data_IF_876098107203
#
_entry.id   IF_876098107203
#
_cell.length_a   1.000
_cell.length_b   1.000
_cell.length_c   1.000
_cell.angle_alpha   90.00
_cell.angle_beta   90.00
_cell.angle_gamma   90.00
#
_symmetry.space_group_name_H-M   'P 1'
#
loop_
_entity.id
_entity.type
_entity.pdbx_description
1 polymer ?
#
# COMPACT_ATOMS: atom_id res chain seq x y z
N UNK A 1 -16.03 8.81 -15.99
CA UNK A 1 -15.61 8.50 -16.78
C UNK A 1 -17.03 8.77 -17.94
N UNK A 2 -17.20 8.67 -19.18
CA UNK A 2 -18.65 8.44 -19.67
C UNK A 2 -19.04 7.86 -20.64
N UNK A 3 -17.60 7.50 -21.54
CA UNK A 3 -17.32 6.88 -22.66
C UNK A 3 -15.73 6.55 -22.64
N UNK A 4 -15.99 5.03 -23.25
CA UNK A 4 -14.63 4.66 -23.53
C UNK A 4 -14.73 4.43 -25.32
N UNK A 5 -13.90 4.92 -25.94
CA UNK A 5 -14.12 4.62 -27.21
C UNK A 5 -13.10 4.05 -27.59
N UNK A 6 -12.66 2.86 -28.46
CA UNK A 6 -11.68 2.59 -29.27
C UNK A 6 -11.55 2.80 -30.52
N UNK A 7 -10.36 3.94 -31.12
CA UNK A 7 -9.77 4.01 -31.94
C UNK A 7 -9.08 3.22 -32.79
N UNK A 8 -8.56 2.37 -32.36
CA UNK A 8 -7.72 1.19 -33.39
C UNK A 8 -6.97 0.62 -31.97
N UNK A 9 -6.14 -0.33 -32.27
CA UNK A 9 -5.51 -1.57 -31.72
C UNK A 9 -4.70 -0.36 -30.87
N UNK A 10 -3.89 0.37 -30.55
CA UNK A 10 -3.14 1.10 -30.18
C UNK A 10 -3.48 2.81 -29.33
N UNK A 11 -4.93 2.94 -29.65
CA UNK A 11 -5.44 3.96 -29.20
C UNK A 11 -7.04 3.89 -28.66
N UNK A 12 -7.36 4.73 -27.11
CA UNK A 12 -7.80 4.75 -27.03
C UNK A 12 -8.68 6.02 -26.25
N UNK A 13 -9.61 6.55 -26.15
CA UNK A 13 -10.17 8.09 -26.05
C UNK A 13 -11.14 7.78 -24.47
N UNK A 14 -11.01 8.20 -23.81
CA UNK A 14 -11.70 8.46 -22.30
C UNK A 14 -12.32 9.50 -22.44
N UNK A 15 -14.03 9.75 -22.79
CA UNK A 15 -14.97 10.82 -22.86
C UNK A 15 -14.98 11.25 -20.91
N UNK A 16 -15.18 12.49 -20.84
CA UNK A 16 -15.41 12.68 -19.59
C UNK A 16 -16.68 13.69 -19.68
N UNK A 17 -17.32 14.20 -18.15
CA UNK A 17 -18.58 14.46 -18.17
C UNK A 17 -17.79 16.17 -17.82
N UNK A 18 -16.90 15.80 -17.42
CA UNK A 18 -16.31 17.35 -16.96
C UNK A 18 -14.79 17.03 -17.02
N UNK A 19 -14.20 18.48 -17.24
CA UNK A 19 -12.42 18.42 -17.24
C UNK A 19 -11.95 17.98 -15.73
N UNK A 20 -11.06 16.80 -15.51
CA UNK A 20 -10.88 16.05 -14.76
C UNK A 20 -9.20 16.61 -14.72
N UNK A 21 -8.27 17.68 -13.78
CA UNK A 21 -7.15 17.66 -13.69
C UNK A 21 -6.56 16.10 -13.03
N UNK A 22 -7.16 15.34 -11.97
CA UNK A 22 -6.99 14.26 -11.03
C UNK A 22 -6.63 12.88 -12.35
N UNK A 23 -7.36 12.82 -13.44
CA UNK A 23 -7.46 11.90 -14.05
C UNK A 23 -6.45 10.74 -14.00
N UNK A 24 -4.99 11.65 -14.48
CA UNK A 24 -3.55 10.68 -14.94
C UNK A 24 -3.59 10.26 -13.27
N UNK A 25 -3.35 10.90 -12.69
CA UNK A 25 -2.96 10.57 -10.87
C UNK A 25 -3.86 9.52 -10.27
N UNK A 26 -5.21 9.32 -10.48
CA UNK A 26 -6.40 8.22 -10.35
C UNK A 26 -6.22 7.55 -11.18
N UNK A 27 -5.63 7.68 -12.58
CA UNK A 27 -5.53 5.98 -13.30
C UNK A 27 -4.11 5.42 -12.78
N UNK A 28 -3.00 6.38 -12.59
CA UNK A 28 -1.94 5.38 -12.48
C UNK A 28 -2.00 5.01 -10.52
N UNK A 29 -3.16 4.98 -9.71
CA UNK A 29 -3.56 4.91 -8.61
C UNK A 29 -3.14 2.97 -8.46
N UNK A 30 -2.34 2.66 -7.63
CA UNK A 30 -2.18 1.24 -7.48
C UNK A 30 -3.29 0.11 -7.43
N UNK A 31 -4.53 1.05 -7.19
CA UNK A 31 -6.02 -0.10 -6.84
C UNK A 31 -6.83 0.14 -7.81
N UNK A 32 -6.55 0.69 -8.87
CA UNK A 32 -7.87 1.13 -9.84
C UNK A 32 -7.46 0.84 -11.38
N UNK A 33 -6.86 0.89 -11.99
CA UNK A 33 -6.15 0.15 -12.86
C UNK A 33 -4.74 -0.09 -13.67
N UNK A 34 -5.29 -1.98 -13.56
CA UNK A 34 -4.10 -2.60 -14.06
C UNK A 34 -4.61 -2.76 -15.36
N UNK A 35 -3.08 -2.98 -16.67
CA UNK A 35 -3.49 -3.50 -17.62
C UNK A 35 -3.37 -4.54 -17.86
N UNK A 36 -4.37 -5.61 -18.12
CA UNK A 36 -4.20 -6.78 -18.24
C UNK A 36 -4.84 -7.47 -19.98
N UNK A 37 -4.15 -8.84 -20.20
CA UNK A 37 -4.69 -9.17 -21.27
C UNK A 37 -6.55 -9.41 -21.57
N UNK A 38 -6.78 -9.18 -22.25
CA UNK A 38 -8.17 -9.47 -22.52
C UNK A 38 -8.55 -10.78 -22.77
N UNK A 39 -7.80 -11.21 -23.98
CA UNK A 39 -8.48 -12.90 -24.03
C UNK A 39 -7.77 -13.83 -22.79
N UNK A 40 -6.78 -13.31 -21.98
CA UNK A 40 -6.73 -14.02 -21.09
C UNK A 40 -7.72 -13.65 -19.54
N UNK A 41 -8.30 -12.56 -19.66
CA UNK A 41 -9.59 -12.15 -18.76
C UNK A 41 -10.58 -13.04 -19.54
N UNK A 42 -11.07 -12.80 -20.41
CA UNK A 42 -11.95 -13.70 -21.05
C UNK A 42 -11.92 -15.04 -20.83
N UNK A 43 -11.11 -15.91 -20.11
CA UNK A 43 -11.17 -17.34 -20.00
C UNK A 43 -11.82 -17.34 -18.60
N UNK A 44 -12.19 -16.36 -17.79
CA UNK A 44 -12.22 -16.99 -16.60
C UNK A 44 -13.65 -15.99 -15.78
N UNK A 45 -14.42 -16.81 -15.19
CA UNK A 45 -15.46 -15.82 -14.23
C UNK A 45 -15.11 -15.33 -13.55
N UNK A 46 -15.77 -13.27 -13.19
CA UNK A 46 -15.81 -12.42 -12.52
C UNK A 46 -15.30 -12.53 -10.99
N UNK A 47 -13.89 -12.76 -10.15
CA UNK A 47 -13.97 -12.62 -9.28
C UNK A 47 -12.83 -14.23 -8.70
N UNK A 48 -12.63 -14.82 -10.07
CA UNK A 48 -11.35 -16.04 -10.29
C UNK A 48 -9.81 -14.85 -10.44
N UNK A 49 -9.89 -14.33 -11.13
CA UNK A 49 -9.23 -13.44 -11.57
C UNK A 49 -7.96 -12.70 -10.19
N UNK A 50 -6.43 -13.23 -10.54
CA UNK A 50 -5.50 -12.84 -9.05
C UNK A 50 -6.54 -13.95 -7.84
N UNK A 51 -6.54 -14.86 -7.87
CA UNK A 51 -6.55 -15.73 -6.45
C UNK A 51 -5.77 -16.45 -6.45
N UNK A 52 -5.50 -16.88 -7.63
CA UNK A 52 -4.38 -18.12 -7.67
C UNK A 52 -2.86 -17.54 -8.60
N UNK A 53 -2.26 -18.50 -8.70
CA UNK A 53 -0.87 -18.24 -9.84
C UNK A 53 -1.51 -18.27 -11.12
N UNK A 54 -1.81 -19.56 -11.56
CA UNK A 54 -2.90 -19.56 -12.79
C UNK A 54 -3.80 -18.36 -13.43
N UNK A 55 -4.44 -18.11 -12.35
CA UNK A 55 -5.39 -16.64 -12.30
C UNK A 55 -4.84 -15.77 -12.49
N UNK A 56 -3.40 -15.48 -12.44
CA UNK A 56 -2.49 -14.09 -12.12
C UNK A 56 -1.84 -14.10 -13.53
N UNK A 57 -2.40 -12.89 -14.40
CA UNK A 57 -1.30 -12.45 -15.35
C UNK A 57 -1.20 -11.01 -15.87
N UNK A 58 -0.15 -10.44 -15.49
CA UNK A 58 -0.02 -9.27 -15.43
C UNK A 58 1.20 -8.54 -16.20
N UNK A 59 0.90 -8.16 -16.53
CA UNK A 59 2.45 -7.15 -17.20
C UNK A 59 3.42 -6.37 -16.66
N UNK A 60 3.59 -6.80 -15.41
CA UNK A 60 4.89 -6.25 -14.58
C UNK A 60 6.75 -7.27 -14.77
N UNK A 61 7.55 -6.97 -14.25
CA UNK A 61 8.44 -7.62 -14.08
C UNK A 61 8.69 -9.06 -13.59
N UNK A 62 7.79 -9.04 -12.47
CA UNK A 62 7.93 -10.63 -12.32
C UNK A 62 6.06 -11.44 -12.40
N UNK A 63 6.15 -12.46 -12.14
CA UNK A 63 4.78 -13.52 -12.56
C UNK A 63 4.80 -13.83 -11.09
N UNK A 64 3.22 -14.52 -10.13
CA UNK A 64 2.99 -14.76 -9.39
C UNK A 64 3.60 -16.37 -9.59
N UNK A 65 4.26 -17.17 -9.18
CA UNK A 65 4.70 -18.64 -9.10
C UNK A 65 3.74 -19.30 -7.83
N UNK A 66 4.21 -18.76 -6.88
CA UNK A 66 3.16 -19.31 -5.56
C UNK A 66 2.20 -18.87 -4.95
N UNK A 67 1.35 -18.66 -4.04
CA UNK A 67 0.76 -18.65 -3.04
C UNK A 67 -0.46 -19.13 -1.79
N UNK A 68 0.31 -19.09 -1.18
CA UNK A 68 -0.08 -19.42 0.42
C UNK A 68 -1.50 -18.63 1.23
N UNK A 69 -2.51 -18.31 1.04
CA UNK A 69 -3.04 -17.35 2.11
C UNK A 69 -2.60 -17.31 3.37
N UNK A 70 -2.10 -16.05 3.89
CA UNK A 70 -1.33 -15.81 5.15
C UNK A 70 0.12 -16.46 5.75
N UNK A 71 0.24 -17.07 4.95
CA UNK A 71 1.64 -17.73 5.03
C UNK A 71 2.96 -17.30 3.66
N UNK A 72 2.80 -17.87 2.71
CA UNK A 72 3.90 -17.13 1.39
C UNK A 72 3.53 -16.60 0.34
N UNK A 73 4.11 -15.65 -0.45
CA UNK A 73 3.67 -15.54 -1.67
C UNK A 73 5.35 -15.44 -2.53
N UNK A 74 5.51 -16.05 -3.20
CA UNK A 74 6.37 -16.37 -4.13
C UNK A 74 6.43 -15.63 -5.82
N UNK A 75 7.14 -14.65 -6.25
CA UNK A 75 7.20 -14.43 -7.44
C UNK A 75 8.52 -14.13 -8.28
N UNK A 76 8.32 -14.49 -9.56
CA UNK A 76 9.55 -15.07 -10.54
C UNK A 76 9.70 -14.05 -11.41
N UNK A 77 11.28 -13.65 -11.77
CA UNK A 77 11.36 -12.64 -13.11
C UNK A 77 10.57 -12.84 -14.23
N UNK A 78 10.12 -12.33 -15.00
CA UNK A 78 9.32 -12.03 -16.27
C UNK A 78 10.20 -12.28 -17.06
N UNK A 79 10.73 -13.10 -17.66
CA UNK A 79 12.05 -13.28 -19.16
C UNK A 79 11.19 -12.38 -20.10
N UNK A 80 10.00 -12.42 -20.12
CA UNK A 80 9.13 -11.60 -21.64
C UNK A 80 8.60 -9.93 -20.92
N UNK A 81 9.21 -9.72 -19.53
CA UNK A 81 8.60 -8.16 -19.56
C UNK A 81 9.58 -7.21 -20.17
N UNK A 82 8.74 -6.18 -21.16
CA UNK A 82 9.42 -5.53 -22.29
C UNK A 82 10.27 -4.44 -21.60
N UNK A 83 10.71 -3.91 -20.30
CA UNK A 83 11.49 -3.40 -19.86
C UNK A 83 13.06 -4.29 -19.63
N UNK A 84 13.69 -3.47 -18.47
CA UNK A 84 14.67 -4.07 -17.99
C UNK A 84 14.25 -5.46 -17.38
N UNK A 85 15.10 -6.75 -17.47
CA UNK A 85 14.55 -8.10 -16.73
C UNK A 85 15.15 -7.95 -15.11
N UNK A 86 14.60 -8.03 -13.87
CA UNK A 86 15.06 -7.67 -12.69
C UNK A 86 16.50 -9.00 -12.49
N UNK A 87 16.81 -7.95 -11.60
CA UNK A 87 18.54 -9.27 -10.84
C UNK A 87 17.57 -9.67 -10.70
N UNK A 88 17.09 -9.50 -9.23
CA UNK A 88 16.83 -10.41 -8.44
C UNK A 88 16.10 -11.34 -9.17
N UNK A 89 15.74 -12.28 -9.26
CA UNK A 89 15.29 -13.89 -10.28
C UNK A 89 13.62 -13.78 -9.54
N UNK A 90 13.69 -14.58 -8.24
CA UNK A 90 13.01 -14.59 -7.25
C UNK A 90 12.94 -13.87 -5.68
N UNK A 91 11.72 -13.44 -5.50
CA UNK A 91 11.46 -12.99 -4.25
C UNK A 91 10.15 -13.70 -3.48
N UNK A 92 10.52 -13.69 -2.22
CA UNK A 92 9.38 -14.82 -1.58
C UNK A 92 9.15 -14.07 -0.47
N UNK A 93 7.40 -13.68 -0.34
CA UNK A 93 7.24 -12.53 0.63
C UNK A 93 6.18 -13.60 1.54
N UNK A 94 7.08 -13.78 2.76
CA UNK A 94 6.52 -14.44 4.22
C UNK A 94 6.13 -13.43 5.24
N UNK A 95 4.85 -14.07 5.03
CA UNK A 95 3.81 -13.13 5.95
C UNK A 95 3.64 -13.76 7.49
N UNK A 96 4.05 -12.29 7.88
CA UNK A 96 5.08 -12.94 9.73
C UNK A 96 3.92 -11.52 10.10
N UNK A 97 2.70 -12.02 10.86
CA UNK A 97 2.02 -10.84 11.43
C UNK A 97 2.56 -9.92 12.29
N UNK A 98 3.11 -10.13 13.49
CA UNK A 98 3.70 -9.89 14.78
C UNK A 98 5.13 -9.03 14.10
N UNK A 99 4.69 -7.67 14.46
CA UNK A 99 5.54 -6.67 14.03
C UNK A 99 7.22 -7.23 14.79
N UNK A 100 7.12 -7.12 16.33
CA UNK A 100 8.20 -7.92 17.04
C UNK A 100 9.31 -9.31 16.05
N UNK A 101 7.90 -9.97 15.44
CA UNK A 101 8.87 -11.86 14.92
C UNK A 101 9.51 -10.65 13.66
N UNK A 102 8.93 -9.57 13.20
CA UNK A 102 9.18 -9.13 11.98
C UNK A 102 10.80 -8.98 12.15
N UNK A 103 11.10 -7.96 13.14
CA UNK A 103 12.26 -7.25 13.54
C UNK A 103 13.53 -8.23 13.54
N UNK A 104 12.79 -9.33 14.54
CA UNK A 104 14.03 -10.28 14.95
C UNK A 104 14.59 -11.14 13.96
N UNK A 105 13.29 -11.53 12.75
CA UNK A 105 13.77 -12.09 11.60
C UNK A 105 14.43 -11.54 10.79
N UNK A 106 14.18 -10.00 10.74
CA UNK A 106 15.84 -9.59 9.95
C UNK A 106 16.57 -9.37 10.43
N UNK A 107 16.83 -9.03 11.61
CA UNK A 107 17.91 -9.30 12.60
C UNK A 107 18.55 -10.61 12.74
N UNK A 108 17.92 -11.87 12.65
CA UNK A 108 18.63 -12.63 12.27
C UNK A 108 19.13 -13.59 10.87
N UNK A 109 18.66 -12.81 9.65
CA UNK A 109 19.03 -13.00 8.86
C UNK A 109 18.35 -14.21 8.29
N UNK A 110 16.94 -13.99 8.36
CA UNK A 110 15.68 -15.46 8.49
C UNK A 110 14.94 -14.71 6.86
N UNK A 111 15.28 -13.11 6.85
CA UNK A 111 14.60 -12.62 5.86
C UNK A 111 15.39 -11.27 5.85
N UNK A 112 15.61 -10.72 4.49
CA UNK A 112 16.62 -9.88 3.82
C UNK A 112 16.00 -8.40 3.70
N UNK A 113 14.41 -8.44 4.23
CA UNK A 113 13.94 -7.35 4.49
C UNK A 113 12.87 -7.02 4.97
N UNK A 114 12.37 -6.49 6.01
CA UNK A 114 11.53 -6.35 7.12
C UNK A 114 10.62 -4.81 6.59
N UNK A 115 9.30 -4.83 6.55
CA UNK A 115 8.72 -3.53 6.25
C UNK A 115 7.81 -3.92 7.69
N UNK A 116 7.02 -2.81 7.92
CA UNK A 116 6.63 -2.34 8.76
C UNK A 116 6.56 -2.81 10.69
N UNK A 117 7.81 -2.74 10.81
CA UNK A 117 8.80 -2.92 12.40
C UNK A 117 7.71 -1.99 13.08
N UNK A 118 7.87 -2.29 14.20
CA UNK A 118 7.09 -0.98 15.61
C UNK A 118 8.33 0.13 15.43
N UNK A 119 7.63 1.36 15.87
CA UNK A 119 9.00 2.21 16.19
C UNK A 119 10.23 1.79 16.86
N UNK A 120 9.77 1.33 18.14
CA UNK A 120 10.47 0.72 19.31
C UNK A 120 12.15 0.47 18.67
N UNK A 121 11.44 -0.85 17.86
CA UNK A 121 12.09 -2.20 17.18
C UNK A 121 13.21 -1.22 16.11
N UNK A 122 11.99 -0.03 15.32
CA UNK A 122 13.55 0.24 14.71
C UNK A 122 14.52 1.52 14.97
N UNK A 123 14.41 2.04 16.18
CA UNK A 123 15.37 2.45 16.78
C UNK A 123 16.02 1.55 17.63
N UNK A 124 15.46 0.55 17.87
CA UNK A 124 16.66 -0.79 18.36
C UNK A 124 17.41 -1.31 17.33
N UNK A 125 17.39 -1.55 16.25
CA UNK A 125 17.95 -1.79 15.16
C UNK A 125 18.73 -1.23 13.98
N UNK A 126 18.02 0.18 14.50
CA UNK A 126 19.64 1.27 13.56
C UNK A 126 20.83 1.28 14.19
N UNK A 127 21.21 0.71 14.90
CA UNK A 127 22.60 0.30 15.79
C UNK A 127 22.94 -0.89 15.53
N UNK A 128 22.13 -1.57 14.72
CA UNK A 128 23.12 -2.92 14.61
C UNK A 128 23.52 -3.47 13.10
N UNK A 129 25.28 -3.71 13.76
CA UNK A 129 25.91 -3.78 12.22
C UNK A 129 25.24 -4.51 11.48
N UNK A 130 25.82 -4.45 10.05
CA UNK A 130 24.73 -4.89 8.87
C UNK A 130 23.63 -4.65 8.41
N UNK A 131 22.95 -3.95 9.25
CA UNK A 131 21.06 -3.04 8.64
C UNK A 131 21.19 -2.34 8.61
N UNK A 132 20.73 -2.16 7.61
CA UNK A 132 20.04 -0.28 7.33
C UNK A 132 18.70 -0.37 7.25
N UNK A 133 18.65 0.69 7.99
CA UNK A 133 17.37 1.17 8.91
C UNK A 133 16.41 2.35 7.96
N UNK A 134 15.70 2.54 7.20
CA UNK A 134 15.08 2.93 6.31
C UNK A 134 13.84 3.35 6.43
N UNK A 135 13.68 4.85 6.81
CA UNK A 135 12.10 5.81 7.47
C UNK A 135 12.16 6.58 6.61
N UNK A 136 10.89 6.33 5.98
CA UNK A 136 10.03 7.20 4.89
C UNK A 136 8.66 7.68 5.18
N UNK A 137 9.25 9.22 4.88
CA UNK A 137 7.15 10.01 5.15
C UNK A 137 6.68 9.40 4.02
N UNK A 138 5.31 8.73 4.57
CA UNK A 138 4.29 8.32 3.32
C UNK A 138 2.84 9.37 3.58
N UNK A 139 2.13 8.97 2.50
CA UNK A 139 1.00 9.93 2.47
C UNK A 139 -0.15 9.44 3.43
N UNK A 140 0.17 8.40 4.13
CA UNK A 140 -0.83 7.65 5.13
C UNK A 140 -1.16 8.71 6.17
N UNK A 141 -2.49 8.73 6.87
CA UNK A 141 -2.39 9.29 8.41
C UNK A 141 -3.87 8.36 9.00
N UNK A 142 -3.09 8.89 10.48
CA UNK A 142 -3.60 7.85 11.17
C UNK A 142 -4.97 8.67 11.17
N UNK A 143 -6.20 7.58 11.33
CA UNK A 143 -7.19 9.00 11.88
C UNK A 143 -8.51 8.82 12.99
N UNK A 144 -8.81 9.36 13.26
CA UNK A 144 -10.05 9.13 14.91
C UNK A 144 -11.43 9.52 13.93
N UNK A 145 -12.40 8.44 13.67
CA UNK A 145 -13.81 8.90 13.01
C UNK A 145 -14.64 8.76 14.04
N UNK A 146 -15.66 9.90 14.18
CA UNK A 146 -16.04 9.73 14.92
C UNK A 146 -17.69 9.28 14.02
N UNK A 147 -18.26 8.79 14.59
CA UNK A 147 -19.81 8.06 14.28
C UNK A 147 -20.42 9.05 14.68
N UNK A 148 -21.25 10.18 13.19
CA UNK A 148 -22.18 11.19 13.26
C UNK A 148 -23.44 10.77 13.51
N UNK A 149 -23.49 9.30 13.38
CA UNK A 149 -25.26 9.29 13.25
C UNK A 149 -26.00 8.36 14.05
N UNK A 150 -25.24 8.34 15.01
CA UNK A 150 -25.73 7.54 16.48
C UNK A 150 -25.25 7.79 17.80
N UNK A 151 -25.54 7.84 19.05
CA UNK A 151 -24.97 7.79 19.88
C UNK A 151 -24.30 9.16 20.79
N UNK A 152 -23.36 9.75 21.24
CA UNK A 152 -23.35 10.54 21.80
C UNK A 152 -22.09 11.86 20.70
N UNK A 153 -21.57 11.12 19.83
CA UNK A 153 -20.99 11.71 19.10
C UNK A 153 -21.59 12.38 17.85
N UNK A 154 -23.16 12.24 17.81
CA UNK A 154 -24.11 13.24 17.16
C UNK A 154 -23.66 14.70 17.27
N UNK A 155 -23.74 15.15 18.49
CA UNK A 155 -23.53 16.25 18.77
C UNK A 155 -21.81 16.88 18.75
N UNK A 156 -22.35 17.31 17.92
CA UNK A 156 -21.01 18.41 17.71
C UNK A 156 -19.73 18.86 18.69
N UNK A 157 -20.90 19.37 20.05
CA UNK A 157 -20.14 19.86 20.65
C UNK A 157 -18.85 18.53 21.48
N UNK A 158 -19.60 17.21 21.81
CA UNK A 158 -19.13 16.21 22.41
C UNK A 158 -17.86 15.49 21.58
N UNK A 159 -18.01 15.97 19.93
CA UNK A 159 -16.61 15.66 19.29
C UNK A 159 -15.67 16.86 18.95
N UNK A 160 -15.79 18.43 19.76
CA UNK A 160 -15.14 18.96 19.91
C UNK A 160 -14.76 19.40 21.40
N UNK A 161 -15.37 18.75 22.30
CA UNK A 161 -14.72 18.18 23.72
C UNK A 161 -13.47 17.31 23.45
N UNK A 162 -14.12 16.14 22.78
CA UNK A 162 -13.09 15.14 22.70
C UNK A 162 -11.97 15.31 21.87
N UNK A 163 -11.60 16.07 21.00
CA UNK A 163 -10.70 16.63 20.15
C UNK A 163 -10.24 17.42 21.03
N UNK A 164 -10.35 18.62 22.12
CA UNK A 164 -9.75 19.42 22.51
C UNK A 164 -9.19 18.59 24.08
N UNK A 165 -9.39 17.62 24.30
CA UNK A 165 -9.46 16.47 25.90
C UNK A 165 -7.97 15.67 25.12
N UNK A 166 -7.73 15.51 23.66
CA UNK A 166 -6.79 14.60 23.52
C UNK A 166 -5.51 15.41 23.14
N UNK A 167 -4.44 15.34 24.12
CA UNK A 167 -2.66 16.04 23.85
C UNK A 167 -2.57 15.17 22.15
N UNK A 168 -2.42 15.39 21.56
CA UNK A 168 -2.12 14.72 19.97
C UNK A 168 -0.54 14.73 19.75
N UNK A 169 -0.12 15.78 20.22
CA UNK A 169 1.84 15.83 20.70
C UNK A 169 2.06 14.67 21.58
N UNK A 170 1.66 15.05 22.31
CA UNK A 170 2.05 13.99 22.95
C UNK A 170 1.57 12.61 22.80
N UNK A 171 0.64 11.96 22.44
CA UNK A 171 0.12 10.83 21.68
C UNK A 171 1.31 10.42 20.69
N UNK A 172 1.11 11.36 19.99
CA UNK A 172 2.01 11.02 18.59
C UNK A 172 3.68 11.03 18.90
N UNK A 173 4.49 11.57 20.12
CA UNK A 173 5.86 11.53 20.70
C UNK A 173 5.89 10.13 21.29
N UNK A 174 4.60 9.68 21.83
CA UNK A 174 4.74 8.95 22.80
C UNK A 174 4.88 7.33 22.01
N UNK A 175 3.69 7.44 20.65
CA UNK A 175 3.83 5.94 19.66
C UNK A 175 4.88 6.06 18.96
N UNK A 176 5.20 7.16 18.34
CA UNK A 176 6.38 7.05 17.03
C UNK A 176 7.81 7.41 17.59
N UNK A 177 8.12 8.35 18.83
CA UNK A 177 9.26 8.69 19.49
C UNK A 177 9.27 10.01 18.27
N UNK A 178 10.91 9.71 17.94
CA UNK A 178 11.65 10.56 16.73
C UNK A 178 11.19 10.64 15.54
N UNK A 179 11.05 9.22 15.12
CA UNK A 179 10.38 9.11 13.69
C UNK A 179 8.59 10.22 13.39
N UNK A 180 7.94 10.11 15.00
CA UNK A 180 6.63 11.09 14.43
C UNK A 180 6.56 12.13 14.30
N UNK A 181 5.93 12.36 12.87
CA UNK A 181 5.32 12.96 11.91
C UNK A 181 4.53 14.20 12.99
N UNK A 182 4.57 15.65 12.73
CA UNK A 182 3.52 16.64 12.99
C UNK A 182 2.40 15.93 13.18
N UNK A 183 1.38 16.56 13.95
CA UNK A 183 0.01 16.38 14.33
C UNK A 183 -0.50 17.22 12.71
N UNK A 184 -1.25 16.55 12.06
CA UNK A 184 -2.28 16.92 11.07
C UNK A 184 -3.84 17.31 11.72
N UNK A 185 -3.87 18.21 10.96
CA UNK A 185 -5.23 18.89 11.76
C UNK A 185 -6.36 18.70 10.34
N UNK A 186 -5.47 18.29 9.05
CA UNK A 186 -6.05 17.91 7.92
C UNK A 186 -6.39 16.09 7.36
N UNK A 187 -7.36 16.14 6.44
CA UNK A 187 -7.94 14.92 6.06
C UNK A 187 -6.70 14.69 4.87
N UNK A 188 -6.10 15.85 4.41
CA UNK A 188 -4.48 15.34 3.75
C UNK A 188 -3.19 15.65 4.28
N UNK A 189 -2.62 14.34 4.26
CA UNK A 189 -1.45 14.32 4.44
C UNK A 189 -0.44 15.73 4.01
N UNK A 190 0.52 16.05 5.13
CA UNK A 190 1.18 17.64 4.95
C UNK A 190 2.28 17.17 4.10
N UNK A 191 2.39 16.48 3.27
CA UNK A 191 3.15 16.02 2.18
C UNK A 191 2.36 15.42 0.90
N UNK A 192 1.35 15.40 0.87
CA UNK A 192 0.79 15.15 -0.43
C UNK A 192 0.35 16.65 -1.41
N UNK A 193 1.26 16.41 -2.26
CA UNK A 193 1.07 17.40 -3.38
C UNK A 193 0.05 17.02 -4.43
#
# INVERSE_FOLDING_TARGET
>A
VTEIEVIDDLHVTLHLSVPDGSLMSNLAAIACTYICDADYIAQYEPGVLGTTPETTNGTGPYKLSYWEMNEEMRLEANESFYGDIPLTKNIVFKIISDQASRAIAVETGEVDVASAVSPADFQRLQGTEGLNCIASLGNGMVLFYFNCTRGICVDTNVRKAIHHAVDIETLVSSLYGALGEKPCYSTVAPNSV
#
